data_IF_829120728755
#
_entry.id   IF_829120728755
#
_cell.length_a   1.000
_cell.length_b   1.000
_cell.length_c   1.000
_cell.angle_alpha   90.00
_cell.angle_beta   90.00
_cell.angle_gamma   90.00
#
_symmetry.space_group_name_H-M   'P 1'
#
loop_
_entity.id
_entity.type
_entity.pdbx_description
1 polymer ?
#
# COMPACT_ATOMS: atom_id res chain seq x y z
N UNK A 1 -13.83 -12.19 -4.08
CA UNK A 1 -12.32 -12.11 -4.00
C UNK A 1 -12.22 -10.64 -4.13
N UNK A 2 -11.61 -10.03 -3.29
CA UNK A 2 -10.82 -8.34 -3.49
C UNK A 2 -9.65 -8.62 -4.08
N UNK A 3 -9.65 -8.44 -5.38
CA UNK A 3 -8.73 -8.28 -6.51
C UNK A 3 -7.47 -7.20 -6.24
N UNK A 4 -6.31 -7.70 -6.08
CA UNK A 4 -4.91 -6.59 -6.08
C UNK A 4 -5.09 -5.59 -7.03
N UNK A 5 -5.25 -4.62 -6.70
CA UNK A 5 -5.27 -3.33 -7.96
C UNK A 5 -3.79 -2.88 -7.81
N UNK A 6 -3.73 -2.17 -9.13
CA UNK A 6 -2.24 -1.94 -9.13
C UNK A 6 -1.87 -0.74 -8.65
N UNK A 7 -0.97 -0.22 -8.22
CA UNK A 7 -0.92 1.20 -7.06
C UNK A 7 -1.39 1.02 -5.91
N UNK A 8 -2.03 -0.31 -5.28
CA UNK A 8 -2.20 0.01 -3.92
C UNK A 8 -0.99 -0.12 -3.08
N UNK A 9 -1.23 0.13 -1.65
CA UNK A 9 -0.37 0.42 -0.85
C UNK A 9 -0.08 -1.07 0.04
N UNK A 10 1.12 -1.51 0.59
CA UNK A 10 0.89 -2.47 1.16
C UNK A 10 1.15 -2.31 2.93
N UNK A 11 0.97 -2.32 4.04
CA UNK A 11 1.26 -2.13 5.30
C UNK A 11 1.65 -3.67 6.38
N UNK A 12 2.31 -3.29 6.95
CA UNK A 12 2.74 -4.26 8.10
C UNK A 12 1.61 -4.07 9.27
N UNK A 13 1.38 -5.37 9.96
CA UNK A 13 0.64 -5.28 11.25
C UNK A 13 0.57 -3.92 12.17
N UNK A 14 1.39 -3.04 11.79
CA UNK A 14 2.13 -2.10 12.70
C UNK A 14 0.78 -0.60 11.80
N UNK A 15 0.66 -1.11 10.83
CA UNK A 15 0.28 0.35 10.13
C UNK A 15 1.34 0.91 9.04
N UNK A 16 2.39 0.69 9.07
CA UNK A 16 3.42 0.71 8.70
C UNK A 16 3.54 0.66 7.03
N UNK A 17 3.67 1.66 6.21
CA UNK A 17 3.27 1.77 4.51
C UNK A 17 4.94 0.73 4.02
N UNK A 18 4.82 -0.50 4.13
CA UNK A 18 5.96 -0.84 3.62
C UNK A 18 5.98 -1.16 1.72
N UNK A 19 4.91 -1.25 1.22
CA UNK A 19 5.74 -1.31 -0.65
C UNK A 19 4.08 -0.80 -1.13
N UNK A 20 4.46 -0.34 -2.58
CA UNK A 20 3.46 -0.22 -3.41
C UNK A 20 3.57 -1.07 -4.39
N UNK A 21 1.84 -1.66 -4.68
CA UNK A 21 2.17 -2.79 -5.65
C UNK A 21 2.12 -1.91 -6.97
N UNK A 22 2.77 -2.77 -7.97
CA UNK A 22 3.21 -2.39 -9.47
C UNK A 22 1.89 -3.52 -9.94
N UNK A 23 2.33 -4.52 -9.89
CA UNK A 23 1.66 -5.94 -11.25
C UNK A 23 1.54 -6.74 -10.22
N UNK A 24 0.67 -7.81 -10.85
CA UNK A 24 0.32 -9.59 -10.53
C UNK A 24 1.01 -10.27 -12.14
N UNK A 25 1.94 -11.00 -11.47
CA UNK A 25 2.58 -11.95 -12.37
C UNK A 25 2.35 -13.09 -12.22
N UNK A 26 2.09 -14.59 -13.12
CA UNK A 26 2.38 -15.56 -13.07
C UNK A 26 0.85 -16.36 -12.70
N UNK A 27 0.74 -17.43 -11.94
CA UNK A 27 -0.59 -18.06 -12.57
C UNK A 27 -1.91 -17.47 -11.87
N UNK A 28 -2.70 -17.42 -12.37
CA UNK A 28 -4.08 -16.93 -12.19
C UNK A 28 -4.96 -17.19 -10.96
N UNK A 29 -4.51 -18.54 -10.45
CA UNK A 29 -5.47 -18.66 -9.28
C UNK A 29 -4.64 -17.84 -7.57
N UNK A 30 -2.96 -18.13 -7.86
CA UNK A 30 -2.62 -17.50 -7.13
C UNK A 30 -1.03 -16.80 -7.44
N UNK A 31 -0.92 -15.51 -7.88
CA UNK A 31 -0.20 -14.87 -8.91
C UNK A 31 0.15 -14.28 -7.65
N UNK A 32 1.23 -14.20 -7.98
CA UNK A 32 2.90 -13.09 -7.00
C UNK A 32 2.25 -11.64 -7.66
N UNK A 33 2.63 -10.91 -6.18
CA UNK A 33 3.20 -9.13 -6.94
C UNK A 33 3.83 -8.50 -6.82
N UNK A 34 4.49 -7.90 -7.42
CA UNK A 34 5.78 -7.12 -7.98
C UNK A 34 5.68 -5.79 -7.04
N UNK A 35 6.25 -5.04 -6.00
CA UNK A 35 5.92 -4.37 -5.68
C UNK A 35 7.07 -3.33 -5.47
N UNK A 36 7.07 -2.08 -5.30
CA UNK A 36 7.91 -0.84 -5.27
C UNK A 36 7.98 -0.70 -3.96
N UNK A 37 9.42 -0.77 -3.23
CA UNK A 37 9.57 -0.26 -1.84
C UNK A 37 9.32 1.04 -1.39
N UNK A 38 8.64 1.40 -0.26
CA UNK A 38 8.57 2.67 0.04
C UNK A 38 9.24 3.19 0.80
N UNK A 39 10.52 1.83 1.53
CA UNK A 39 11.44 2.28 2.53
C UNK A 39 12.81 2.05 1.51
N UNK A 40 13.67 2.45 2.68
CA UNK A 40 14.84 1.94 2.23
C UNK A 40 15.54 0.36 3.39
N UNK A 41 14.87 0.01 4.11
CA UNK A 41 14.92 -0.81 5.29
C UNK A 41 14.04 -2.36 4.82
N UNK A 42 13.58 -2.63 3.38
CA UNK A 42 12.94 -3.62 2.79
C UNK A 42 13.03 -4.90 3.61
N UNK A 43 14.40 -5.17 3.86
CA UNK A 43 15.10 -6.15 4.05
C UNK A 43 14.59 -6.85 5.51
N UNK A 44 13.83 -5.97 6.46
CA UNK A 44 13.33 -6.00 7.94
C UNK A 44 11.77 -6.84 7.65
N UNK A 45 11.23 -6.69 6.13
CA UNK A 45 10.00 -6.78 5.99
C UNK A 45 10.01 -8.33 5.53
N UNK A 46 11.39 -8.89 5.06
CA UNK A 46 11.00 -10.36 4.05
C UNK A 46 10.68 -11.60 5.13
N UNK A 47 10.17 -12.35 4.56
CA UNK A 47 9.49 -13.36 5.51
C UNK A 47 8.17 -13.09 6.31
N UNK A 48 7.64 -11.77 6.63
CA UNK A 48 6.24 -11.24 7.21
C UNK A 48 5.29 -10.95 6.35
N UNK A 49 4.28 -11.06 6.91
CA UNK A 49 2.79 -11.14 5.84
C UNK A 49 2.83 -9.63 5.87
N UNK A 50 2.15 -9.02 4.94
CA UNK A 50 1.94 -7.81 4.66
C UNK A 50 0.05 -7.92 3.80
N UNK A 51 -0.43 -6.80 4.41
CA UNK A 51 -1.63 -6.45 4.28
C UNK A 51 -2.36 -5.40 2.72
N UNK A 52 -3.12 -5.32 2.53
CA UNK A 52 -3.96 -4.69 2.06
C UNK A 52 -4.09 -2.52 2.90
N UNK A 53 -3.16 -1.74 2.56
CA UNK A 53 -3.73 -0.86 3.03
C UNK A 53 -5.32 -0.14 2.86
N UNK A 54 -6.17 -0.46 3.46
CA UNK A 54 -7.23 0.22 2.78
C UNK A 54 -7.70 1.72 4.03
N UNK A 55 -7.18 2.97 2.65
CA UNK A 55 -7.68 4.02 3.00
C UNK A 55 -8.81 4.29 3.59
N UNK A 56 -9.31 4.40 4.53
CA UNK A 56 -11.20 5.03 4.63
C UNK A 56 -10.62 6.68 4.29
N UNK A 57 -12.00 6.27 3.12
CA UNK A 57 -11.63 8.24 2.75
C UNK A 57 -11.76 9.35 3.43
N UNK A 58 -11.68 9.28 4.94
CA UNK A 58 -12.01 9.99 6.45
C UNK A 58 -11.36 10.76 6.49
N UNK A 59 -9.82 10.25 5.88
CA UNK A 59 -8.41 11.40 6.07
C UNK A 59 -8.28 12.22 4.55
N UNK A 60 -9.07 13.17 4.03
CA UNK A 60 -8.80 14.28 3.53
C UNK A 60 -8.61 15.54 4.16
N UNK A 61 -7.02 15.89 4.30
CA UNK A 61 -6.97 17.43 5.22
C UNK A 61 -7.88 17.84 4.55
N UNK A 62 -8.20 18.43 5.18
CA UNK A 62 -9.30 19.70 5.09
C UNK A 62 -8.52 20.80 5.01
N UNK A 63 -9.19 21.33 3.61
CA UNK A 63 -8.04 22.27 2.85
C UNK A 63 -8.66 23.40 3.77
N UNK A 64 -7.57 24.11 4.91
CA UNK A 64 -7.62 25.27 5.64
C UNK A 64 -7.28 26.15 4.65
N UNK A 65 -8.58 26.87 3.93
CA UNK A 65 -8.43 27.81 2.86
C UNK A 65 -8.36 29.08 3.70
N UNK A 66 -7.03 29.49 4.41
CA UNK A 66 -7.15 30.84 4.50
C UNK A 66 -7.74 31.71 3.64
N UNK A 67 -8.53 32.84 4.17
CA UNK A 67 -8.88 33.98 3.77
C UNK A 67 -7.89 34.70 3.86
N UNK A 68 -7.54 35.66 2.83
CA UNK A 68 -6.65 36.59 2.40
C UNK A 68 -7.52 37.52 2.87
N UNK A 69 -7.49 38.28 3.75
CA UNK A 69 -8.10 39.61 4.04
C UNK A 69 -7.69 40.75 2.93
#
# INVERSE_FOLDING_TARGET
SKELVEGQILCDNKGTRVAKVMELIGPIKRPFASATPLTNNINKFVGKQVFIFDQTTANKPKKFRRKRR
#
